data_IF_491479640072
#
_entry.id   IF_491479640072
#
_cell.length_a   1.000
_cell.length_b   1.000
_cell.length_c   1.000
_cell.angle_alpha   90.00
_cell.angle_beta   90.00
_cell.angle_gamma   90.00
#
_symmetry.space_group_name_H-M   'P 1'
#
loop_
_entity.id
_entity.type
_entity.pdbx_description
1 polymer ?
#
# COMPACT_ATOMS: atom_id res chain seq x y z
N UNK A 1 -36.25 6.15 -3.21
CA UNK A 1 -34.55 5.90 -2.89
C UNK A 1 -34.46 5.18 -1.90
N UNK A 2 -33.67 4.35 -1.92
CA UNK A 2 -33.40 3.41 -1.50
C UNK A 2 -32.95 3.41 0.42
N UNK A 3 -33.51 2.79 0.95
CA UNK A 3 -32.56 3.11 2.53
C UNK A 3 -31.74 2.30 2.48
N UNK A 4 -30.52 3.80 2.32
CA UNK A 4 -28.52 2.88 2.57
C UNK A 4 -28.70 3.31 4.65
N UNK A 5 -29.01 1.99 4.50
CA UNK A 5 -28.17 1.57 6.31
C UNK A 5 -26.66 1.30 5.90
N UNK A 6 -25.81 1.91 6.46
CA UNK A 6 -24.73 2.07 7.18
C UNK A 6 -24.10 0.21 7.57
N UNK A 7 -24.97 0.25 8.72
CA UNK A 7 -24.78 -1.10 9.28
C UNK A 7 -25.05 -1.93 8.73
N UNK A 8 -26.27 -2.11 7.18
CA UNK A 8 -26.43 -3.40 6.73
C UNK A 8 -25.60 -3.56 5.57
N UNK A 9 -24.78 -2.70 5.51
CA UNK A 9 -23.89 -2.65 4.33
C UNK A 9 -22.61 -2.88 4.62
N UNK A 10 -21.84 -2.98 6.27
CA UNK A 10 -21.06 -3.62 6.64
C UNK A 10 -21.39 -4.85 7.27
N UNK A 11 -22.42 -5.07 7.52
CA UNK A 11 -23.01 -6.76 7.97
C UNK A 11 -23.03 -7.38 6.67
N UNK A 12 -23.26 -6.89 5.79
CA UNK A 12 -23.19 -7.85 4.66
C UNK A 12 -21.95 -7.88 4.00
N UNK A 13 -21.21 -6.92 4.07
CA UNK A 13 -19.55 -6.83 3.59
C UNK A 13 -18.59 -8.05 4.63
N UNK A 14 -18.93 -7.49 5.62
CA UNK A 14 -17.85 -8.57 7.10
C UNK A 14 -18.52 -10.56 7.00
N UNK A 15 -19.87 -10.63 7.39
CA UNK A 15 -20.67 -11.72 7.20
C UNK A 15 -20.37 -12.52 5.85
N UNK A 16 -20.31 -11.51 4.84
CA UNK A 16 -20.07 -12.14 3.68
C UNK A 16 -18.73 -12.63 2.67
N UNK A 17 -17.95 -12.41 3.76
CA UNK A 17 -16.54 -11.96 3.29
C UNK A 17 -16.33 -13.48 2.27
N UNK A 18 -16.40 -14.77 2.77
CA UNK A 18 -16.23 -15.94 2.48
C UNK A 18 -17.41 -16.23 1.55
N UNK A 19 -18.22 -15.31 1.43
CA UNK A 19 -19.91 -15.66 0.59
C UNK A 19 -19.85 -15.07 -0.50
N UNK A 20 -19.01 -15.52 -2.23
CA UNK A 20 -19.16 -14.38 -3.21
C UNK A 20 -20.66 -14.33 -3.89
N UNK A 21 -21.56 -15.23 -3.79
CA UNK A 21 -22.82 -15.46 -4.18
C UNK A 21 -23.49 -14.55 -3.91
N UNK A 22 -24.88 -14.22 -4.92
CA UNK A 22 -25.32 -12.36 -4.78
C UNK A 22 -24.79 -11.66 -5.76
N UNK A 23 -25.29 -10.58 -5.28
CA UNK A 23 -25.37 -8.94 -6.18
C UNK A 23 -24.94 -7.98 -5.24
N UNK A 24 -24.25 -7.03 -5.70
CA UNK A 24 -23.81 -6.06 -4.98
C UNK A 24 -24.41 -4.98 -5.65
N UNK A 25 -25.01 -3.61 -5.74
CA UNK A 25 -25.28 -2.47 -6.40
C UNK A 25 -24.02 -2.04 -6.02
N UNK A 26 -23.74 -0.67 -6.92
CA UNK A 26 -22.58 0.24 -6.94
C UNK A 26 -22.50 1.08 -5.87
N UNK A 27 -23.49 1.81 -5.03
CA UNK A 27 -23.30 2.56 -4.21
C UNK A 27 -22.93 1.28 -2.77
N UNK A 28 -23.73 0.41 -2.75
CA UNK A 28 -23.50 -0.23 -2.12
C UNK A 28 -21.99 -0.66 -1.57
N UNK A 29 -21.30 -1.06 -3.09
CA UNK A 29 -20.10 -1.67 -2.90
C UNK A 29 -19.44 -0.18 -2.86
N UNK A 30 -19.39 0.61 -3.06
CA UNK A 30 -18.33 1.95 -3.01
C UNK A 30 -18.13 2.75 -1.32
N UNK A 31 -19.66 2.50 -1.03
CA UNK A 31 -19.58 2.67 0.41
C UNK A 31 -18.78 1.76 1.84
N UNK A 32 -18.81 0.48 0.85
CA UNK A 32 -17.78 -0.71 1.67
C UNK A 32 -16.50 -0.11 1.55
N UNK A 33 -16.50 -0.38 0.37
CA UNK A 33 -14.78 -0.09 0.18
C UNK A 33 -14.15 0.93 0.42
N UNK A 34 -15.11 2.33 0.88
CA UNK A 34 -15.00 3.32 1.32
C UNK A 34 -14.20 3.10 2.69
N UNK A 35 -15.15 1.75 3.42
CA UNK A 35 -15.29 1.97 4.90
C UNK A 35 -14.51 1.63 5.35
N UNK A 36 -13.82 -0.03 4.46
CA UNK A 36 -12.42 -0.72 4.59
C UNK A 36 -11.00 0.10 4.29
N UNK A 37 -11.32 0.73 2.98
CA UNK A 37 -10.25 1.30 3.07
C UNK A 37 -9.62 2.73 3.68
N UNK A 38 -10.33 3.42 3.88
CA UNK A 38 -10.15 4.79 4.91
C UNK A 38 -9.34 4.62 5.97
N UNK A 39 -9.96 3.47 6.99
CA UNK A 39 -9.28 3.24 8.33
C UNK A 39 -7.57 2.68 7.76
N UNK A 40 -7.79 1.79 6.75
CA UNK A 40 -6.42 1.17 6.52
C UNK A 40 -5.36 2.32 5.93
N UNK A 41 -5.97 3.00 5.00
CA UNK A 41 -4.86 4.52 4.93
C UNK A 41 -4.59 5.29 5.44
N UNK A 42 -5.82 5.73 6.93
CA UNK A 42 -5.44 6.21 8.47
C UNK A 42 -4.15 5.70 8.88
N UNK A 43 -4.74 4.17 9.13
CA UNK A 43 -3.60 3.53 10.21
C UNK A 43 -1.78 3.38 9.08
N UNK A 44 -1.95 3.30 7.95
CA UNK A 44 -0.87 3.28 7.11
C UNK A 44 0.11 4.58 7.07
N UNK A 45 -0.79 5.82 6.90
CA UNK A 45 -0.37 7.35 7.44
C UNK A 45 0.37 7.58 8.69
N UNK A 46 -0.40 6.80 9.75
CA UNK A 46 0.14 7.04 11.24
C UNK A 46 1.71 6.18 11.68
N UNK A 47 1.52 5.32 10.70
CA UNK A 47 2.70 3.84 10.94
C UNK A 47 3.83 4.64 9.71
N UNK A 48 3.67 5.20 8.61
CA UNK A 48 4.63 6.09 7.82
C UNK A 48 5.56 6.89 8.64
N UNK A 49 4.07 8.32 9.19
CA UNK A 49 4.72 9.18 10.41
C UNK A 49 5.61 8.42 11.81
N UNK A 50 4.94 7.71 12.57
CA UNK A 50 5.44 6.88 13.64
C UNK A 50 7.07 6.06 13.46
N UNK A 51 7.05 5.70 11.81
CA UNK A 51 8.25 5.07 11.39
C UNK A 51 9.33 5.82 10.92
N UNK A 52 8.97 6.56 10.04
CA UNK A 52 9.41 7.15 8.96
C UNK A 52 10.45 8.39 9.79
N UNK A 53 9.81 9.19 10.58
CA UNK A 53 10.59 9.93 11.42
C UNK A 53 11.11 9.50 12.66
N UNK A 54 12.26 9.20 12.45
CA UNK A 54 12.97 8.94 13.89
C UNK A 54 13.25 10.04 14.86
N UNK A 55 12.85 10.12 16.10
CA UNK A 55 12.78 11.36 17.11
C UNK A 55 14.19 11.59 17.27
N UNK A 56 14.29 13.09 16.67
CA UNK A 56 15.10 14.30 16.65
C UNK A 56 15.99 14.05 18.01
N UNK A 57 16.87 13.06 18.44
CA UNK A 57 17.27 13.08 20.20
C UNK A 57 18.49 14.75 20.34
N UNK A 58 17.16 15.83 20.29
CA UNK A 58 17.22 17.00 20.79
C UNK A 58 18.40 17.29 22.32
N UNK A 59 17.66 16.50 22.75
CA UNK A 59 19.02 16.36 24.13
C UNK A 59 20.20 16.10 24.13
N UNK A 60 20.19 14.84 23.07
CA UNK A 60 21.87 14.17 22.63
C UNK A 60 22.92 15.87 22.07
N UNK A 61 21.86 16.32 21.24
CA UNK A 61 22.55 17.21 20.24
C UNK A 61 22.68 18.84 20.83
N UNK A 62 22.54 18.72 22.33
CA UNK A 62 22.75 19.81 23.44
C UNK A 62 23.81 19.53 23.91
N UNK A 63 24.45 17.91 23.70
CA UNK A 63 25.41 17.78 24.52
C UNK A 63 26.85 18.38 24.54
N UNK A 64 27.46 19.16 24.86
CA UNK A 64 28.82 19.63 24.79
C UNK A 64 29.78 18.43 23.36
N UNK A 65 30.34 17.12 24.23
CA UNK A 65 30.51 16.42 23.44
C UNK A 65 29.64 15.74 22.33
N UNK A 66 28.91 15.95 21.55
CA UNK A 66 27.93 15.34 20.59
C UNK A 66 28.69 15.45 19.71
N UNK A 67 28.82 13.70 19.11
CA UNK A 67 29.22 13.77 17.85
C UNK A 67 28.19 13.50 17.03
N UNK A 68 28.22 14.43 16.44
CA UNK A 68 27.37 14.67 15.35
C UNK A 68 26.92 13.63 13.95
N UNK A 69 28.49 12.57 13.70
CA UNK A 69 28.85 11.63 13.34
C UNK A 69 28.00 10.19 13.71
N UNK A 70 28.40 10.11 14.46
CA UNK A 70 27.53 9.05 15.29
C UNK A 70 25.90 8.96 15.49
N UNK A 71 25.29 10.39 15.89
CA UNK A 71 24.15 10.46 15.65
C UNK A 71 23.79 10.45 14.22
N UNK A 72 24.11 10.91 12.99
CA UNK A 72 23.68 11.01 12.26
C UNK A 72 23.42 9.23 11.36
N UNK A 73 24.75 8.52 12.08
CA UNK A 73 24.58 6.78 11.91
C UNK A 73 23.23 6.39 12.45
N UNK A 74 23.07 6.62 13.45
CA UNK A 74 22.25 6.15 14.60
C UNK A 74 20.50 6.63 13.81
N UNK A 75 20.47 7.87 13.45
CA UNK A 75 19.30 8.01 12.50
C UNK A 75 19.19 7.60 11.52
N UNK A 76 19.61 7.06 10.27
CA UNK A 76 19.78 6.32 9.26
C UNK A 76 19.89 5.25 9.60
N UNK A 77 20.20 4.45 10.80
CA UNK A 77 20.11 3.01 10.96
C UNK A 77 18.06 2.88 11.54
N UNK A 78 18.04 3.78 12.41
CA UNK A 78 16.26 4.03 13.09
C UNK A 78 15.34 4.07 11.52
N UNK A 79 15.96 4.83 10.75
CA UNK A 79 15.33 5.14 9.62
C UNK A 79 14.64 4.07 8.80
N UNK A 80 16.07 3.28 8.23
CA UNK A 80 15.86 2.14 7.85
C UNK A 80 15.28 0.68 8.37
N UNK A 81 15.26 0.62 9.84
CA UNK A 81 14.37 0.06 10.56
C UNK A 81 13.17 0.16 10.48
N UNK A 82 12.76 1.72 10.55
CA UNK A 82 11.28 1.96 10.04
C UNK A 82 10.73 1.84 8.73
N UNK A 83 11.58 1.98 7.94
CA UNK A 83 10.79 1.76 6.24
C UNK A 83 10.96 0.23 6.32
N UNK A 84 11.78 -0.75 6.68
CA UNK A 84 11.36 -2.54 6.52
C UNK A 84 10.39 -2.63 7.53
N UNK A 85 9.57 -1.79 8.44
CA UNK A 85 8.95 -2.09 9.54
C UNK A 85 7.43 -1.63 8.67
N UNK A 86 7.90 -0.01 8.53
CA UNK A 86 6.74 0.33 7.17
C UNK A 86 6.44 -0.65 6.40
N UNK A 87 7.44 -1.67 5.57
CA UNK A 87 6.88 -2.51 4.24
C UNK A 87 6.08 -3.62 4.70
N UNK A 88 6.05 -4.40 6.50
CA UNK A 88 5.68 -5.32 6.65
C UNK A 88 4.21 -4.76 7.05
N UNK A 89 4.19 -4.00 7.55
CA UNK A 89 3.00 -3.59 8.21
C UNK A 89 1.83 -2.94 6.97
N UNK A 90 2.30 -2.49 5.99
CA UNK A 90 1.71 -2.11 4.83
C UNK A 90 1.42 -3.30 3.74
N UNK A 91 2.21 -4.51 3.52
CA UNK A 91 1.68 -5.76 3.13
C UNK A 91 0.88 -6.25 3.95
N UNK A 92 0.44 -6.41 4.97
CA UNK A 92 -0.36 -6.86 5.91
C UNK A 92 -1.80 -6.44 6.27
N UNK A 93 -1.44 -4.75 5.75
CA UNK A 93 -2.83 -4.21 5.25
C UNK A 93 -3.66 -4.12 4.31
N UNK A 94 -2.66 -4.62 3.04
CA UNK A 94 -2.99 -5.33 1.68
C UNK A 94 -3.59 -6.28 1.96
N UNK A 95 -2.97 -7.13 2.57
CA UNK A 95 -3.72 -8.69 2.88
C UNK A 95 -4.72 -8.50 3.22
N UNK A 96 -5.44 -7.73 4.55
CA UNK A 96 -6.47 -7.58 5.01
C UNK A 96 -7.40 -6.85 4.34
N UNK A 97 -7.28 -5.90 3.58
CA UNK A 97 -8.24 -5.02 2.41
C UNK A 97 -8.73 -5.98 1.11
N UNK A 98 -7.76 -6.87 1.01
CA UNK A 98 -8.04 -7.43 -0.45
C UNK A 98 -8.78 -9.18 0.40
N UNK A 99 -8.53 -9.51 1.15
CA UNK A 99 -9.69 -10.14 2.34
C UNK A 99 -10.77 -9.80 2.32
N UNK A 100 -10.97 -9.03 2.76
CA UNK A 100 -12.45 -7.83 2.98
C UNK A 100 -13.08 -7.77 1.67
N UNK A 101 -12.57 -7.06 0.83
CA UNK A 101 -12.79 -6.35 -0.50
C UNK A 101 -13.33 -7.83 -1.79
N UNK A 102 -12.66 -9.09 -1.52
CA UNK A 102 -12.47 -9.68 -2.41
C UNK A 102 -14.15 -10.38 -2.99
N UNK A 103 -14.49 -10.88 -1.87
CA UNK A 103 -15.88 -11.60 -2.25
C UNK A 103 -17.02 -9.84 -2.43
N UNK A 104 -16.25 -9.24 -1.86
CA UNK A 104 -17.34 -7.66 -2.38
C UNK A 104 -17.69 -7.46 -3.98
N UNK A 105 -16.27 -7.41 -4.26
CA UNK A 105 -15.50 -7.30 -5.50
C UNK A 105 -16.33 -8.27 -6.51
N UNK A 106 -16.34 -9.83 -5.64
CA UNK A 106 -16.74 -10.84 -7.05
C UNK A 106 -18.46 -10.57 -6.88
N UNK A 107 -19.63 -9.93 -5.87
CA UNK A 107 -20.57 -9.98 -5.89
C UNK A 107 -20.80 -8.53 -6.92
N UNK A 108 -20.10 -7.28 -7.14
CA UNK A 108 -20.11 -6.25 -7.69
C UNK A 108 -19.72 -6.71 -9.01
N UNK A 109 -19.43 -7.84 -9.84
CA UNK A 109 -18.86 -8.06 -10.88
C UNK A 109 -20.18 -8.96 -11.56
N UNK A 110 -21.00 -9.75 -10.53
CA UNK A 110 -22.05 -10.40 -10.59
C UNK A 110 -23.21 -9.39 -10.62
N UNK A 111 -23.34 -8.61 -10.37
CA UNK A 111 -24.42 -7.71 -11.06
C UNK A 111 -24.35 -6.79 -12.22
N UNK A 112 -22.48 -7.20 -12.89
CA UNK A 112 -22.43 -6.71 -14.19
C UNK A 112 -22.58 -8.36 -15.16
N UNK A 113 -23.10 -8.99 -14.59
CA UNK A 113 -22.99 -10.29 -15.25
C UNK A 113 -21.74 -11.62 -15.60
N UNK A 114 -20.70 -10.46 -14.76
CA UNK A 114 -19.25 -11.09 -15.30
C UNK A 114 -19.12 -11.88 -14.14
N UNK A 115 -17.66 -13.17 -14.25
CA UNK A 115 -17.47 -13.99 -13.59
C UNK A 115 -16.80 -13.59 -11.91
N UNK A 116 -17.23 -13.60 -11.09
CA UNK A 116 -16.41 -13.32 -10.02
C UNK A 116 -15.06 -13.57 -9.99
N UNK A 117 -14.23 -14.32 -10.80
CA UNK A 117 -12.91 -14.87 -10.89
C UNK A 117 -12.31 -13.59 -11.39
N UNK A 118 -12.72 -12.56 -11.84
CA UNK A 118 -12.13 -11.31 -12.56
C UNK A 118 -11.60 -10.78 -10.97
N UNK A 119 -12.41 -10.99 -9.42
CA UNK A 119 -12.10 -10.16 -8.43
C UNK A 119 -10.73 -10.85 -7.74
N UNK A 120 -10.38 -12.00 -8.57
CA UNK A 120 -8.70 -12.01 -8.21
C UNK A 120 -7.54 -11.16 -8.53
N UNK A 121 -7.71 -10.55 -9.73
CA UNK A 121 -6.59 -9.20 -10.03
C UNK A 121 -6.66 -8.69 -9.10
N UNK A 122 -7.23 -8.60 -7.44
CA UNK A 122 -7.13 -7.94 -6.69
C UNK A 122 -5.94 -8.13 -5.78
N UNK A 123 -5.97 -9.38 -5.38
CA UNK A 123 -5.25 -10.04 -4.92
C UNK A 123 -3.73 -10.65 -5.21
N UNK A 124 -3.85 -10.98 -6.62
CA UNK A 124 -2.55 -11.26 -7.99
C UNK A 124 -1.65 -9.52 -7.76
N UNK A 125 -2.97 -8.43 -8.04
CA UNK A 125 -2.04 -7.03 -8.04
C UNK A 125 -1.43 -6.70 -6.53
N UNK A 126 -2.28 -6.93 -5.81
CA UNK A 126 -1.25 -6.93 -4.29
C UNK A 126 -0.03 -7.97 -3.59
N UNK A 127 -0.18 -8.97 -4.17
CA UNK A 127 1.06 -9.96 -4.21
C UNK A 127 2.08 -9.40 -5.34
N UNK A 128 1.76 -9.17 -6.21
CA UNK A 128 2.80 -8.91 -7.46
C UNK A 128 3.88 -7.53 -7.21
N UNK A 129 2.78 -6.20 -6.58
CA UNK A 129 3.32 -5.07 -6.11
C UNK A 129 4.35 -5.10 -4.93
N UNK A 130 3.63 -6.26 -3.93
CA UNK A 130 4.35 -6.44 -2.87
C UNK A 130 5.83 -7.11 -2.86
N UNK A 131 6.12 -8.52 -3.75
CA UNK A 131 7.02 -8.77 -4.39
C UNK A 131 8.24 -7.82 -5.11
N UNK A 132 7.63 -6.98 -5.97
CA UNK A 132 8.08 -5.38 -6.55
C UNK A 132 8.81 -4.97 -5.36
N UNK A 133 8.20 -4.19 -4.41
CA UNK A 133 8.68 -3.71 -3.50
C UNK A 133 9.74 -4.31 -2.78
N UNK A 134 9.03 -5.44 -2.22
CA UNK A 134 10.80 -6.36 -1.77
C UNK A 134 11.98 -6.42 -2.32
N UNK A 135 11.57 -6.78 -3.56
CA UNK A 135 13.00 -6.68 -4.25
C UNK A 135 13.36 -5.56 -4.61
N UNK A 136 12.88 -4.33 -4.31
CA UNK A 136 13.55 -2.97 -4.71
C UNK A 136 14.01 -2.70 -3.04
N UNK A 137 13.04 -3.30 -2.20
CA UNK A 137 14.15 -3.11 -0.57
C UNK A 137 15.78 -3.38 -0.48
N UNK A 138 15.70 -4.97 -0.93
CA UNK A 138 16.66 -5.41 -0.99
C UNK A 138 17.62 -5.02 -1.62
N UNK A 139 17.48 -4.63 -2.80
CA UNK A 139 18.67 -3.76 -3.17
C UNK A 139 18.46 -2.73 -3.02
N UNK A 140 17.97 -1.61 -2.48
CA UNK A 140 18.27 -0.87 -1.55
C UNK A 140 19.41 -0.81 -0.46
N UNK A 141 18.89 -2.18 0.40
CA UNK A 141 19.73 -3.01 1.14
C UNK A 141 21.13 -2.95 1.31
N UNK A 142 21.06 -3.61 -0.23
CA UNK A 142 22.58 -4.02 -0.57
C UNK A 142 23.48 -3.25 -1.15
N UNK A 143 22.91 -1.93 -2.16
CA UNK A 143 23.79 -0.90 -1.98
C UNK A 143 23.98 0.00 -0.84
N UNK A 144 23.28 -0.24 0.56
CA UNK A 144 23.62 0.17 1.72
C UNK A 144 25.15 0.27 2.14
N UNK A 145 26.32 -0.56 2.42
CA UNK A 145 26.96 -0.36 2.66
C UNK A 145 27.92 0.43 1.72
N UNK A 146 27.99 0.55 0.57
CA UNK A 146 28.22 1.61 -0.76
C UNK A 146 28.22 2.87 -0.30
N UNK A 147 26.73 3.57 0.01
CA UNK A 147 26.44 4.69 0.41
C UNK A 147 26.92 4.89 1.71
N UNK A 148 26.94 4.34 2.69
CA UNK A 148 27.58 4.62 3.73
C UNK A 148 29.19 5.23 3.70
N UNK A 149 29.60 4.29 2.66
CA UNK A 149 31.04 4.49 2.66
C UNK A 149 31.59 6.13 1.72
N UNK A 150 30.42 5.91 1.08
CA UNK A 150 30.25 7.34 0.19
C UNK A 150 30.43 8.77 0.85
N UNK A 151 29.07 8.42 1.77
CA UNK A 151 28.61 9.45 2.78
C UNK A 151 29.87 9.90 3.89
N UNK A 152 30.52 8.73 4.40
CA UNK A 152 31.47 8.60 4.67
C UNK A 152 32.55 9.75 4.13
N UNK A 153 32.90 9.27 3.33
CA UNK A 153 34.03 10.14 2.40
C UNK A 153 33.86 11.61 2.24
N UNK A 154 32.85 12.16 1.76
CA UNK A 154 31.65 13.57 1.36
C UNK A 154 31.31 14.07 2.78
N UNK A 155 31.62 13.37 4.18
CA UNK A 155 31.36 14.23 5.08
C UNK A 155 32.13 14.77 6.02
N UNK A 156 32.77 16.17 5.64
CA UNK A 156 34.16 17.01 5.58
C UNK A 156 33.46 17.75 7.16
N UNK A 157 34.15 18.44 8.25
CA UNK A 157 33.80 19.24 8.92
C UNK A 157 32.82 20.35 9.18
N UNK A 158 32.69 21.05 7.84
CA UNK A 158 31.80 22.13 7.36
C UNK A 158 30.84 21.69 6.39
N UNK A 159 30.49 20.92 5.64
CA UNK A 159 29.64 20.57 4.92
C UNK A 159 28.56 19.42 5.36
N UNK A 160 27.17 19.59 5.58
CA UNK A 160 26.33 18.59 5.61
C UNK A 160 26.24 18.00 3.84
N UNK A 161 26.17 16.54 4.58
CA UNK A 161 26.34 15.79 3.27
C UNK A 161 25.19 16.39 2.25
N UNK A 162 25.53 16.63 1.00
CA UNK A 162 24.54 16.53 0.32
C UNK A 162 23.82 15.30 -0.33
N UNK A 163 22.61 14.87 0.78
CA UNK A 163 21.79 14.14 0.33
C UNK A 163 20.78 13.78 -0.63
N UNK A 164 20.32 14.87 -1.61
CA UNK A 164 19.42 15.12 -2.28
C UNK A 164 20.69 14.73 -3.60
N UNK A 165 21.72 15.27 -3.99
CA UNK A 165 22.52 14.77 -4.89
C UNK A 165 22.98 13.51 -4.80
N UNK A 166 23.25 12.64 -3.43
CA UNK A 166 23.08 11.01 -3.51
C UNK A 166 21.84 10.40 -3.45
N UNK A 167 21.05 10.76 -3.58
CA UNK A 167 19.55 10.17 -3.81
C UNK A 167 19.24 10.14 -5.22
N UNK A 168 19.87 11.73 -6.24
CA UNK A 168 19.58 11.76 -7.85
C UNK A 168 20.81 10.58 -8.24
N UNK A 169 21.74 10.63 -7.74
CA UNK A 169 22.57 9.93 -8.10
C UNK A 169 22.48 8.04 -8.04
N UNK A 170 21.30 7.72 -6.86
CA UNK A 170 20.63 6.74 -7.17
C UNK A 170 19.78 6.53 -8.02
N UNK A 171 18.83 7.35 -8.10
CA UNK A 171 17.89 7.35 -9.24
C UNK A 171 18.29 6.58 -10.66
N UNK A 172 18.89 6.96 -11.25
CA UNK A 172 19.00 6.06 -12.07
C UNK A 172 19.31 5.01 -12.38
N UNK A 173 20.32 4.49 -10.83
CA UNK A 173 20.81 2.56 -11.07
C UNK A 173 18.98 2.37 -10.79
N UNK A 174 18.23 3.01 -10.06
CA UNK A 174 16.93 2.93 -9.31
C UNK A 174 16.42 2.05 -10.15
N UNK A 175 16.00 0.74 -10.51
CA UNK A 175 15.63 -0.69 -11.17
C UNK A 175 14.69 0.31 -12.12
N UNK A 176 14.71 0.63 -13.23
CA UNK A 176 13.44 0.73 -13.97
C UNK A 176 11.98 0.54 -13.96
N UNK A 177 11.35 0.74 -14.98
CA UNK A 177 9.90 0.92 -14.67
C UNK A 177 9.71 -0.78 -14.80
N UNK A 178 9.25 -1.24 -13.30
CA UNK A 178 8.68 -2.48 -13.11
C UNK A 178 7.54 -3.04 -14.34
N UNK A 179 8.27 -3.74 -15.15
CA UNK A 179 6.90 -4.25 -15.82
C UNK A 179 5.66 -5.39 -14.83
N UNK A 180 6.30 -5.60 -14.04
CA UNK A 180 5.70 -6.77 -13.27
C UNK A 180 4.42 -5.51 -12.47
N UNK A 181 4.55 -4.09 -12.10
CA UNK A 181 3.68 -3.44 -11.36
C UNK A 181 3.33 -2.84 -12.54
N UNK A 182 4.19 -2.35 -13.77
CA UNK A 182 3.12 -1.90 -15.04
C UNK A 182 1.65 -2.98 -15.20
N UNK A 183 2.13 -4.46 -15.13
CA UNK A 183 0.88 -5.29 -15.93
C UNK A 183 -0.15 -5.24 -14.48
N UNK A 184 -0.30 -5.46 -13.55
CA UNK A 184 -0.79 -5.17 -12.47
C UNK A 184 -1.58 -3.73 -12.12
N UNK A 185 -0.54 -3.04 -12.18
CA UNK A 185 -1.50 -1.52 -12.18
C UNK A 185 -2.61 -1.81 -13.62
N UNK A 186 -2.50 -2.04 -15.13
CA UNK A 186 -3.18 -2.10 -15.75
C UNK A 186 -4.41 -3.11 -15.36
N UNK A 187 -4.01 -4.31 -14.83
CA UNK A 187 -5.67 -5.01 -14.49
C UNK A 187 -5.99 -4.42 -13.67
N UNK A 188 -5.62 -3.61 -12.55
CA UNK A 188 -6.91 -3.02 -11.35
C UNK A 188 -7.25 -2.38 -12.22
N UNK A 189 -6.44 -1.51 -13.05
CA UNK A 189 -7.25 -0.22 -13.77
C UNK A 189 -8.74 -1.04 -15.14
N UNK A 190 -8.29 -1.93 -15.48
CA UNK A 190 -9.01 -2.72 -15.76
C UNK A 190 -10.86 -3.13 -14.93
N UNK A 191 -10.02 -3.73 -13.60
CA UNK A 191 -11.40 -4.48 -12.24
C UNK A 191 -11.88 -2.86 -12.60
N UNK A 192 -11.08 -1.83 -11.92
CA UNK A 192 -11.85 -0.46 -11.52
C UNK A 192 -12.79 0.04 -12.05
N UNK A 193 -12.42 0.44 -13.65
CA UNK A 193 -13.44 0.26 -15.23
C UNK A 193 -14.76 -0.65 -14.93
N UNK A 194 -14.43 -2.22 -15.14
CA UNK A 194 -15.66 -2.85 -14.86
C UNK A 194 -16.47 -2.78 -13.28
N UNK A 195 -16.33 -2.77 -12.49
CA UNK A 195 -16.90 -2.22 -10.92
C UNK A 195 -17.10 -0.58 -11.09
N UNK A 196 -17.13 0.01 -11.72
CA UNK A 196 -17.51 1.59 -12.24
C UNK A 196 -19.18 1.51 -13.16
N UNK A 197 -19.20 0.61 -13.77
CA UNK A 197 -20.03 0.74 -14.82
C UNK A 197 -21.29 0.19 -14.15
N UNK A 198 -22.43 0.58 -14.45
CA UNK A 198 -23.95 0.58 -14.25
C UNK A 198 -24.15 -1.36 -13.90
N UNK A 199 -24.93 -1.75 -13.46
CA UNK A 199 -25.58 -2.57 -12.92
C UNK A 199 -26.25 -3.63 -14.36
N UNK A 200 -26.32 -4.78 -14.38
CA UNK A 200 -27.46 -5.48 -15.30
C UNK A 200 -29.27 -5.73 -14.86
N UNK A 201 -29.68 -4.83 -15.88
CA UNK A 201 -31.28 -4.86 -14.99
C UNK A 201 -31.50 -5.69 -14.96
N UNK A 202 -32.80 -5.79 -13.99
CA UNK A 202 -33.50 -6.99 -13.95
C UNK A 202 -32.67 -8.55 -13.44
N UNK A 203 -33.29 -9.57 -12.91
CA UNK A 203 -32.52 -10.62 -12.87
C UNK A 203 -31.38 -11.31 -13.63
N UNK A 204 -30.72 -11.62 -13.14
CA UNK A 204 -29.28 -12.28 -13.91
C UNK A 204 -29.04 -13.88 -13.13
N UNK A 205 -28.15 -14.97 -13.68
CA UNK A 205 -27.89 -16.30 -13.03
C UNK A 205 -27.14 -16.10 -11.74
N UNK A 206 -26.75 -14.82 -11.31
CA UNK A 206 -26.46 -14.76 -10.00
C UNK A 206 -26.96 -14.16 -9.00
N UNK A 207 -28.46 -13.84 -9.06
CA UNK A 207 -29.77 -14.16 -8.36
C UNK A 207 -30.46 -12.49 -8.83
N UNK A 208 -31.51 -12.16 -8.19
CA UNK A 208 -32.51 -10.98 -8.43
C UNK A 208 -31.27 -9.37 -7.82
N UNK A 209 -31.95 -8.26 -8.73
CA UNK A 209 -31.52 -7.00 -8.47
C UNK A 209 -31.24 -6.80 -6.84
N UNK A 210 -30.30 -6.00 -6.69
CA UNK A 210 -29.70 -5.51 -5.59
C UNK A 210 -30.97 -4.42 -5.48
#
# INVERSE_FOLDING_TARGET
MADISIGRIVRRGVAGTIDPRGRDDRVQFWIYFAIVLAPLIAVQMIAQVVLTFPSIDLQGAMQPDYDARAANLKMMTEMFEGMIASIYIAVAMHAVATLLLLTATARRLHDRGRSGLFALILPLAAVVTGIDQARRTEHILSMMPKLSAELAAQSGPQQPGDIFGLIAKMQPDASGASWAAIVAGLAMLVLVIELLRAGTPGPNRFGPQP
#
